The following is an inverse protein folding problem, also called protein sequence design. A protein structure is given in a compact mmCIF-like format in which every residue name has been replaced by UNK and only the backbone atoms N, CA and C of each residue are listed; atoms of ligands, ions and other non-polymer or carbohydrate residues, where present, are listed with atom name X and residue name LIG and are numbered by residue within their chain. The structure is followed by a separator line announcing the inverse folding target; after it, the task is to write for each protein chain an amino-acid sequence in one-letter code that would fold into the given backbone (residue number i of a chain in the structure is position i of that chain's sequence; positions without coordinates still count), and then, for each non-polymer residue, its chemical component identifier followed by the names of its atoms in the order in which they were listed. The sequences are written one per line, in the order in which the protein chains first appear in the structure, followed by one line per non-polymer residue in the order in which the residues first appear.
data_IF_360554760444
#
_entry.id   IF_360554760444
#
_cell.length_a   1.000
_cell.length_b   1.000
_cell.length_c   1.000
_cell.angle_alpha   90.00
_cell.angle_beta   90.00
_cell.angle_gamma   90.00
#
_symmetry.space_group_name_H-M   'P 1'
#
loop_
_entity.id
_entity.type
_entity.pdbx_description
1 polymer ?
#
# COMPACT_ATOMS: atom_id res chain seq x y z
N UNK A 1 -9.70 -17.04 -1.91
CA UNK A 1 -10.55 -16.47 -2.10
C UNK A 1 -10.64 -15.91 -0.58
N UNK A 2 -9.97 -16.54 0.83
CA UNK A 2 -9.91 -15.78 1.97
C UNK A 2 -9.05 -14.49 2.17
N UNK A 3 -7.95 -14.24 1.20
CA UNK A 3 -7.91 -13.37 1.78
C UNK A 3 -8.39 -12.16 0.30
N UNK A 4 -9.03 -12.33 -0.02
CA UNK A 4 -10.22 -11.35 -0.75
C UNK A 4 -11.25 -10.74 0.10
N UNK A 5 -11.56 -11.47 0.93
CA UNK A 5 -12.27 -11.37 2.01
C UNK A 5 -11.52 -10.27 2.97
N UNK A 6 -10.64 -10.31 3.71
CA UNK A 6 -9.42 -9.58 4.28
C UNK A 6 -9.77 -8.02 3.74
N UNK A 7 -9.41 -8.65 2.29
CA UNK A 7 -9.23 -7.09 1.74
C UNK A 7 -10.81 -6.05 1.61
N UNK A 8 -11.75 -7.20 1.32
CA UNK A 8 -13.13 -6.52 1.31
C UNK A 8 -13.40 -5.81 2.94
N UNK A 9 -12.70 -6.58 4.11
CA UNK A 9 -13.21 -6.20 5.69
C UNK A 9 -12.71 -4.45 6.13
N UNK A 10 -11.77 -4.13 5.32
CA UNK A 10 -10.90 -2.99 5.69
C UNK A 10 -10.74 -1.73 4.69
N UNK A 11 -12.54 -1.81 4.46
CA UNK A 11 -12.63 -0.63 3.16
C UNK A 11 -12.61 0.79 3.39
N UNK A 12 -11.95 0.83 4.18
CA UNK A 12 -12.08 2.53 4.88
C UNK A 12 -10.84 2.76 4.77
N UNK A 13 -9.50 3.03 4.27
CA UNK A 13 -8.32 3.20 4.04
C UNK A 13 -7.57 3.56 3.14
N UNK A 14 -7.66 3.24 2.18
CA UNK A 14 -6.98 3.85 0.32
C UNK A 14 -8.16 3.16 -0.33
N UNK A 15 -8.72 4.52 -0.48
CA UNK A 15 -9.89 4.60 -1.89
C UNK A 15 -10.06 3.58 -3.20
N UNK A 16 -9.14 3.53 -3.92
CA UNK A 16 -8.99 3.75 -5.09
C UNK A 16 -7.98 2.38 -5.49
N UNK A 17 -6.96 1.85 -4.70
CA UNK A 17 -6.11 0.83 -4.91
C UNK A 17 -6.69 -0.22 -4.82
N UNK A 18 -7.61 -0.99 -3.62
CA UNK A 18 -8.05 -2.26 -3.50
C UNK A 18 -8.48 -2.53 -4.47
N UNK A 19 -9.76 -1.93 -4.85
CA UNK A 19 -11.15 -2.36 -6.08
C UNK A 19 -10.21 -3.19 -7.36
N UNK A 20 -8.95 -2.46 -7.57
CA UNK A 20 -8.34 -2.90 -8.72
C UNK A 20 -7.31 -4.14 -8.54
N UNK A 21 -7.02 -4.17 -6.87
CA UNK A 21 -6.17 -5.28 -7.01
C UNK A 21 -7.20 -6.53 -6.98
N UNK A 22 -8.25 -6.33 -6.15
CA UNK A 22 -9.43 -6.87 -6.06
C UNK A 22 -9.81 -7.80 -7.18
N UNK A 23 -9.96 -6.87 -8.26
CA UNK A 23 -10.50 -6.71 -9.72
C UNK A 23 -9.28 -8.26 -10.43
N UNK A 24 -7.99 -7.70 -10.79
CA UNK A 24 -7.12 -8.33 -10.99
C UNK A 24 -6.59 -10.04 -10.27
N UNK A 25 -7.24 -9.57 -9.24
CA UNK A 25 -7.07 -11.14 -8.71
C UNK A 25 -8.19 -12.14 -8.91
N UNK A 26 -9.13 -11.33 -9.14
CA UNK A 26 -10.59 -12.53 -9.71
C UNK A 26 -10.53 -12.84 -11.47
N UNK A 27 -9.90 -12.22 -11.54
CA UNK A 27 -9.84 -12.54 -13.11
C UNK A 27 -8.90 -13.55 -13.08
N UNK A 28 -7.56 -13.50 -12.53
CA UNK A 28 -6.47 -14.15 -12.58
C UNK A 28 -7.08 -15.87 -12.09
N UNK A 29 -7.62 -15.31 -10.97
CA UNK A 29 -8.00 -16.53 -10.17
C UNK A 29 -9.18 -17.09 -10.89
N UNK A 30 -9.81 -16.79 -12.07
CA UNK A 30 -11.39 -17.75 -12.38
C UNK A 30 -10.58 -18.17 -13.65
N UNK A 31 -9.52 -17.62 -14.39
CA UNK A 31 -8.59 -18.05 -15.43
C UNK A 31 -7.46 -19.06 -15.17
N UNK A 32 -7.13 -18.87 -14.32
CA UNK A 32 -6.48 -20.12 -13.52
C UNK A 32 -7.08 -20.92 -12.80
N UNK A 33 -7.58 -20.98 -12.51
CA UNK A 33 -8.69 -22.69 -11.86
C UNK A 33 -9.10 -23.14 -13.60
N UNK A 34 -9.59 -22.70 -14.56
CA UNK A 34 -9.80 -22.99 -15.87
C UNK A 34 -8.88 -23.80 -16.48
N UNK A 35 -7.65 -23.18 -16.60
CA UNK A 35 -5.67 -23.24 -16.86
C UNK A 35 -5.30 -24.68 -15.98
N UNK A 36 -5.86 -24.46 -14.44
CA UNK A 36 -5.23 -25.59 -13.74
C UNK A 36 -5.94 -26.90 -13.73
N UNK A 37 -7.09 -26.95 -14.00
CA UNK A 37 -8.30 -28.05 -14.58
C UNK A 37 -8.16 -28.54 -16.27
N UNK A 38 -7.32 -28.25 -16.98
CA UNK A 38 -7.09 -28.25 -18.40
C UNK A 38 -5.38 -28.98 -18.23
N UNK A 39 -4.64 -28.08 -17.36
CA UNK A 39 -3.27 -29.29 -17.22
C UNK A 39 -3.25 -30.15 -16.97
N UNK A 40 -4.10 -30.34 -15.50
CA UNK A 40 -4.59 -31.70 -14.48
C UNK A 40 -5.14 -32.76 -15.62
N UNK A 41 -5.74 -32.40 -16.19
CA UNK A 41 -6.52 -33.48 -17.57
C UNK A 41 -5.03 -33.72 -18.45
N UNK A 42 -4.41 -32.78 -19.13
CA UNK A 42 -3.72 -33.32 -19.66
C UNK A 42 -2.18 -34.00 -18.90
N UNK A 43 -1.58 -34.35 -17.67
CA UNK A 43 -0.82 -34.60 -16.94
C UNK A 43 -1.58 -35.77 -16.76
N UNK A 44 -3.26 -36.39 -16.58
CA UNK A 44 -3.65 -37.36 -16.24
C UNK A 44 -3.52 -38.51 -17.89
N UNK A 45 -3.42 -37.52 -18.66
CA UNK A 45 -3.48 -38.38 -19.99
C UNK A 45 -2.26 -39.30 -20.04
N UNK A 46 -1.28 -38.41 -19.73
CA UNK A 46 0.23 -38.52 -19.78
C UNK A 46 0.95 -37.89 -21.19
N UNK A 47 -0.02 -37.05 -21.64
CA UNK A 47 0.46 -36.18 -23.04
C UNK A 47 1.57 -35.28 -22.22
N UNK A 48 2.80 -35.23 -22.40
CA UNK A 48 4.10 -34.35 -21.83
C UNK A 48 4.63 -33.52 -23.12
N UNK A 49 4.30 -33.68 -24.54
CA UNK A 49 5.10 -32.64 -25.50
C UNK A 49 3.23 -31.54 -25.27
N UNK A 50 1.91 -31.90 -25.06
CA UNK A 50 0.82 -31.21 -25.21
C UNK A 50 0.79 -30.35 -23.66
N UNK A 51 1.65 -31.13 -23.25
CA UNK A 51 1.70 -29.67 -21.64
C UNK A 51 2.94 -29.41 -21.99
N UNK A 52 3.81 -29.32 -22.09
CA UNK A 52 5.24 -28.20 -22.71
C UNK A 52 4.04 -26.73 -23.38
N UNK A 53 3.57 -27.58 -24.53
CA UNK A 53 2.89 -26.89 -25.55
C UNK A 53 1.93 -25.71 -24.63
N UNK A 54 1.00 -26.29 -23.84
CA UNK A 54 -0.15 -25.53 -23.46
C UNK A 54 0.91 -24.57 -22.13
N UNK A 55 1.70 -25.11 -21.52
CA UNK A 55 2.87 -24.41 -20.64
C UNK A 55 3.24 -22.60 -21.33
N UNK A 56 3.89 -23.09 -22.67
CA UNK A 56 4.41 -22.31 -23.21
C UNK A 56 3.26 -21.01 -23.25
N UNK A 57 2.71 -21.49 -24.29
CA UNK A 57 1.35 -20.46 -24.61
C UNK A 57 0.52 -20.10 -23.48
N UNK A 58 0.74 -20.24 -22.32
CA UNK A 58 -0.25 -19.76 -21.13
C UNK A 58 1.11 -18.31 -20.61
N UNK A 59 2.11 -18.49 -20.84
CA UNK A 59 3.14 -17.20 -20.76
C UNK A 59 2.43 -15.68 -20.93
N UNK A 60 1.98 -15.41 -22.08
CA UNK A 60 1.80 -14.07 -22.78
C UNK A 60 0.94 -14.13 -22.44
N UNK A 61 -0.04 -14.93 -21.71
CA UNK A 61 -1.59 -14.68 -20.76
C UNK A 61 -0.80 -14.11 -19.56
N UNK A 62 -0.85 -14.67 -18.87
CA UNK A 62 -0.27 -14.79 -17.20
C UNK A 62 0.77 -13.95 -17.16
N UNK A 63 1.71 -14.23 -17.87
CA UNK A 63 3.22 -12.91 -17.18
C UNK A 63 3.04 -11.58 -17.01
N UNK A 64 1.55 -10.95 -18.24
CA UNK A 64 1.96 -9.12 -18.32
C UNK A 64 1.13 -8.82 -16.81
N UNK A 65 -0.19 -10.13 -16.56
CA UNK A 65 -1.22 -9.71 -15.61
C UNK A 65 -0.62 -10.07 -14.21
N UNK A 66 0.01 -11.02 -14.38
CA UNK A 66 1.19 -11.20 -12.79
C UNK A 66 1.59 -9.98 -12.33
N UNK A 67 2.41 -9.12 -13.66
CA UNK A 67 3.64 -7.88 -13.61
C UNK A 67 2.69 -6.97 -13.17
N UNK A 68 1.55 -6.79 -13.41
CA UNK A 68 0.44 -5.90 -13.48
C UNK A 68 0.28 -5.83 -11.88
N UNK A 69 -0.43 -6.64 -11.37
CA UNK A 69 -0.81 -7.01 -10.30
C UNK A 69 0.43 -6.76 -9.05
N UNK A 70 1.29 -7.03 -9.61
CA UNK A 70 2.68 -6.86 -8.60
C UNK A 70 2.50 -5.85 -8.46
N UNK A 71 3.04 -4.61 -9.65
CA UNK A 71 3.40 -2.99 -9.40
C UNK A 71 2.48 -2.14 -9.60
N UNK A 72 0.60 -3.21 -9.28
CA UNK A 72 -0.29 -2.33 -8.64
C UNK A 72 0.05 -2.23 -6.70
N UNK A 73 0.31 -3.47 -6.17
CA UNK A 73 0.54 -4.20 -5.01
C UNK A 73 1.86 -2.76 -4.15
N UNK A 74 2.98 -3.03 -5.44
CA UNK A 74 4.14 -2.19 -5.09
C UNK A 74 4.06 -0.29 -4.92
N UNK A 75 2.72 -0.07 -5.74
CA UNK A 75 2.63 0.78 -5.73
C UNK A 75 1.58 1.69 -4.77
N UNK A 76 0.61 0.28 -4.16
CA UNK A 76 -0.32 0.81 -3.00
C UNK A 76 0.00 1.60 -1.91
N UNK A 77 -0.51 2.83 -1.95
CA UNK A 77 -0.09 3.92 -0.45
C UNK A 77 -1.24 3.15 0.72
N UNK A 78 -0.56 2.58 1.60
CA UNK A 78 -1.17 2.66 2.74
C UNK A 78 -1.31 3.04 3.46
N UNK A 79 -3.05 3.48 3.72
CA UNK A 79 -3.42 4.65 4.87
C UNK A 79 -4.45 4.33 6.12
N UNK A 80 -3.91 4.20 7.16
CA UNK A 80 -4.60 4.01 7.84
C UNK A 80 -4.38 4.82 9.67
N UNK A 81 -5.95 4.85 10.24
CA UNK A 81 -6.05 5.67 11.34
C UNK A 81 -5.43 4.46 12.69
N UNK A 82 -5.12 3.12 12.22
CA UNK A 82 -4.73 2.14 12.86
C UNK A 82 -3.45 1.98 12.55
N UNK A 83 -2.47 1.64 13.67
CA UNK A 83 -1.07 1.09 13.34
C UNK A 83 -1.26 -0.49 13.22
N UNK A 84 -2.16 -0.65 14.26
CA UNK A 84 -2.37 -2.59 14.26
C UNK A 84 -2.59 -2.90 12.70
N UNK A 85 -4.25 -2.31 12.54
CA UNK A 85 -4.53 -2.81 11.31
C UNK A 85 -3.39 -2.62 9.73
N UNK A 86 -3.11 -1.41 9.53
CA UNK A 86 -1.69 -1.03 8.62
C UNK A 86 -1.06 -1.72 8.19
N UNK A 87 -0.82 -2.34 9.95
CA UNK A 87 0.89 -3.44 9.69
C UNK A 87 0.32 -4.60 9.22
N UNK A 88 -0.80 -5.64 9.67
CA UNK A 88 -2.07 -6.22 9.20
C UNK A 88 -2.29 -6.54 7.96
N UNK A 89 -2.65 -5.17 7.45
CA UNK A 89 -2.99 -4.97 5.90
C UNK A 89 -1.91 -5.14 5.31
N UNK A 90 -0.64 -4.46 5.51
CA UNK A 90 0.75 -4.75 4.87
C UNK A 90 1.55 -5.77 4.73
N UNK A 91 1.21 -6.50 6.32
CA UNK A 91 1.42 -8.41 6.19
C UNK A 91 0.87 -9.07 4.80
N UNK A 92 -0.29 -8.55 4.90
CA UNK A 92 -1.29 -9.15 4.07
C UNK A 92 -1.14 -9.14 2.58
N UNK A 93 -0.67 -8.11 2.40
CA UNK A 93 -0.48 -7.68 0.84
C UNK A 93 1.25 -8.12 0.56
N UNK A 94 2.38 -8.04 1.47
CA UNK A 94 3.37 -8.71 0.86
C UNK A 94 3.02 -10.40 0.88
N UNK A 95 2.12 -10.92 2.01
CA UNK A 95 2.33 -12.51 1.52
C UNK A 95 1.35 -12.59 0.09
N UNK A 96 0.86 -11.83 -0.40
CA UNK A 96 0.00 -11.92 -1.59
C UNK A 96 1.31 -11.69 -2.90
N UNK A 97 1.69 -10.81 -2.70
CA UNK A 97 3.10 -10.47 -3.28
C UNK A 97 3.99 -11.62 -3.45
N UNK A 98 4.33 -11.90 -2.81
CA UNK A 98 5.36 -13.23 -2.65
C UNK A 98 4.87 -14.53 -3.49
N UNK A 99 3.34 -14.47 -3.41
CA UNK A 99 2.74 -15.70 -3.60
C UNK A 99 2.71 -15.66 -5.10
N UNK A 100 2.44 -14.37 -5.46
CA UNK A 100 2.48 -13.97 -7.15
C UNK A 100 4.22 -13.81 -7.73
N UNK A 101 4.69 -13.52 -7.38
CA UNK A 101 5.99 -13.17 -7.36
C UNK A 101 6.72 -14.69 -7.46
N UNK A 102 6.42 -15.43 -6.76
CA UNK A 102 6.89 -16.66 -6.97
C UNK A 102 6.29 -17.29 -8.01
N UNK A 103 4.49 -17.50 -7.80
CA UNK A 103 4.57 -17.94 -9.07
C UNK A 103 4.82 -17.13 -10.35
N UNK A 104 4.61 -16.09 -10.82
CA UNK A 104 6.08 -15.50 -12.19
C UNK A 104 6.78 -16.16 -12.58
N UNK A 105 7.95 -16.39 -11.51
CA UNK A 105 9.39 -16.09 -11.40
C UNK A 105 9.08 -18.26 -11.94
N UNK A 106 8.57 -18.85 -11.22
CA UNK A 106 8.23 -20.47 -11.53
C UNK A 106 8.06 -20.36 -13.05
N UNK A 107 6.60 -19.99 -13.34
CA UNK A 107 6.57 -20.15 -14.53
C UNK A 107 7.76 -19.73 -15.44
N UNK A 108 7.93 -18.34 -15.58
CA UNK A 108 9.59 -17.99 -16.37
C UNK A 108 10.32 -18.76 -16.65
N UNK A 109 10.94 -19.51 -15.80
CA UNK A 109 12.18 -20.83 -15.34
C UNK A 109 11.99 -21.64 -15.84
N UNK A 110 10.18 -22.62 -15.31
CA UNK A 110 9.62 -24.06 -16.08
C UNK A 110 9.58 -24.15 -17.22
N UNK A 111 9.26 -22.57 -18.03
CA UNK A 111 9.02 -22.65 -19.30
C UNK A 111 9.98 -23.05 -20.29
N UNK A 112 11.31 -22.32 -19.89
CA UNK A 112 12.55 -22.61 -20.56
C UNK A 112 13.11 -24.02 -19.70
N UNK A 113 12.75 -25.53 -18.78
CA UNK A 113 13.25 -25.73 -18.56
C UNK A 113 12.18 -26.94 -17.98
N UNK A 114 11.28 -27.31 -18.95
CA UNK A 114 9.93 -28.11 -18.26
C UNK A 114 10.07 -29.19 -17.63
N UNK A 115 10.76 -29.17 -16.92
CA UNK A 115 11.35 -30.81 -16.02
C UNK A 115 11.30 -30.44 -14.66
N UNK A 116 10.90 -31.53 -14.09
CA UNK A 116 10.76 -31.74 -12.74
C UNK A 116 11.84 -31.22 -11.66
N UNK A 117 13.28 -31.51 -12.18
CA UNK A 117 14.16 -31.15 -11.41
C UNK A 117 14.88 -29.68 -11.80
N UNK A 118 14.45 -28.85 -13.15
CA UNK A 118 14.10 -27.62 -13.34
C UNK A 118 13.52 -27.37 -12.70
N UNK A 119 11.84 -27.62 -12.18
CA UNK A 119 11.47 -26.83 -10.91
C UNK A 119 12.14 -26.95 -9.84
N UNK A 120 12.41 -27.97 -9.02
CA UNK A 120 13.01 -28.09 -8.29
C UNK A 120 13.96 -27.02 -7.92
N UNK A 121 14.88 -27.02 -8.82
CA UNK A 121 16.22 -25.92 -8.73
C UNK A 121 15.34 -24.44 -8.82
N UNK A 122 15.02 -24.34 -9.46
CA UNK A 122 14.04 -22.87 -9.42
C UNK A 122 12.75 -22.35 -8.81
N UNK A 123 12.36 -23.49 -7.80
CA UNK A 123 11.94 -23.38 -5.88
C UNK A 123 12.76 -23.03 -5.22
N UNK A 124 13.90 -23.58 -5.40
CA UNK A 124 15.34 -23.53 -4.28
C UNK A 124 16.04 -22.62 -4.21
N UNK A 125 15.97 -21.66 -6.06
CA UNK A 125 16.88 -20.15 -6.27
C UNK A 125 15.78 -19.32 -6.21
N UNK A 126 14.37 -19.21 -6.07
CA UNK A 126 13.74 -18.40 -6.04
C UNK A 126 13.80 -17.33 -4.27
N UNK A 127 14.08 -16.12 -4.80
CA UNK A 127 14.19 -15.22 -3.49
C UNK A 127 13.15 -13.89 -3.74
N UNK A 128 12.51 -13.91 -2.60
CA UNK A 128 11.73 -13.17 -2.56
C UNK A 128 12.78 -11.06 -2.36
N UNK A 129 12.14 -10.41 -3.34
CA UNK A 129 11.86 -8.87 -3.30
C UNK A 129 10.76 -8.47 -2.72
N UNK A 130 10.96 -8.21 -1.57
CA UNK A 130 9.39 -7.56 -0.69
C UNK A 130 9.62 -5.84 -1.42
N UNK A 131 8.02 -5.11 -1.78
CA UNK A 131 7.66 -4.13 -2.31
C UNK A 131 7.91 -3.49 -0.82
N UNK A 132 8.47 -2.24 -1.13
CA UNK A 132 8.48 -0.78 -0.52
C UNK A 132 7.52 -0.59 0.09
N UNK A 133 5.92 -1.28 0.66
CA UNK A 133 5.10 -0.42 1.25
C UNK A 133 5.40 0.40 2.21
N UNK A 134 4.88 1.83 1.87
CA UNK A 134 4.76 2.69 2.83
C UNK A 134 3.96 2.80 3.51
N UNK A 135 3.72 3.08 4.87
CA UNK A 135 2.69 3.30 5.84
C UNK A 135 2.41 4.53 5.67
N UNK A 136 1.09 5.03 5.15
CA UNK A 136 0.60 6.25 5.53
C UNK A 136 -0.15 6.10 6.46
N UNK A 137 0.37 6.58 8.00
CA UNK A 137 -0.91 7.13 8.96
C UNK A 137 -1.43 8.32 8.59
N UNK A 138 -2.83 8.02 8.12
CA UNK A 138 -3.86 8.55 7.81
C UNK A 138 -4.02 10.06 9.36
N UNK A 139 -3.38 11.10 8.37
CA UNK A 139 -3.39 12.23 9.44
C UNK A 139 -4.48 12.27 10.41
N UNK A 140 -3.93 12.01 11.75
CA UNK A 140 -4.71 11.82 12.99
C UNK A 140 -5.92 13.42 12.49
N UNK A 141 -7.06 12.95 12.47
CA UNK A 141 -8.14 13.85 11.87
C UNK A 141 -8.03 14.54 13.74
N UNK A 142 -7.57 16.01 13.21
CA UNK A 142 -7.32 16.92 14.28
C UNK A 142 -8.32 16.33 15.46
N UNK A 143 -7.97 16.09 16.47
CA UNK A 143 -8.40 15.84 17.71
C UNK A 143 -8.19 17.26 18.14
N UNK A 144 -8.52 18.69 17.57
CA UNK A 144 -8.16 19.48 18.03
C UNK A 144 -9.75 20.15 18.96
N UNK A 145 -8.80 19.83 20.45
CA UNK A 145 -9.71 20.31 21.04
C UNK A 145 -10.55 21.04 21.04
N UNK A 146 -11.90 22.26 20.93
CA UNK A 146 -12.31 23.25 20.95
C UNK A 146 -11.38 24.84 20.97
N UNK A 147 -10.41 24.30 22.10
CA UNK A 147 -9.05 25.32 23.06
C UNK A 147 -8.06 25.43 21.06
N UNK A 148 -7.52 24.63 20.54
CA UNK A 148 -6.78 24.43 19.66
C UNK A 148 -7.33 24.88 18.61
N UNK A 149 -8.60 24.91 18.08
CA UNK A 149 -9.49 25.94 17.59
C UNK A 149 -9.69 27.10 17.60
N UNK A 150 -9.56 27.68 19.08
CA UNK A 150 -9.51 29.27 19.27
C UNK A 150 -8.18 29.57 19.01
N UNK A 151 -7.18 28.65 19.35
CA UNK A 151 -6.04 29.47 19.09
C UNK A 151 -5.51 29.73 17.91
N UNK A 152 -6.04 29.02 16.72
CA UNK A 152 -5.58 28.85 15.35
C UNK A 152 -6.78 30.12 14.86
N UNK A 153 -7.96 30.30 15.37
CA UNK A 153 -8.73 31.49 14.63
C UNK A 153 -7.78 32.95 15.44
N UNK A 154 -7.35 33.04 16.39
CA UNK A 154 -6.75 34.32 16.73
C UNK A 154 -5.79 34.63 15.48
N UNK A 155 -4.78 33.14 15.80
CA UNK A 155 -3.55 33.60 14.66
C UNK A 155 -4.05 33.66 13.17
N UNK A 156 -5.50 33.34 12.65
CA UNK A 156 -5.76 33.72 11.65
C UNK A 156 -6.19 35.11 11.42
N UNK A 157 -7.00 36.00 12.92
CA UNK A 157 -6.92 37.24 12.88
C UNK A 157 -5.88 38.26 12.90
N UNK A 158 -4.19 37.68 12.34
CA UNK A 158 -3.26 38.49 12.60
C UNK A 158 -2.49 38.01 14.12
N UNK A 159 -2.86 38.16 15.36
CA UNK A 159 -2.38 37.85 16.84
C UNK A 159 -1.14 37.06 16.36
N UNK A 160 -0.11 37.46 17.55
CA UNK A 160 1.00 36.86 17.62
C UNK A 160 0.66 35.41 18.55
N UNK A 161 1.72 34.66 18.83
CA UNK A 161 2.07 33.71 19.48
C UNK A 161 1.76 34.16 21.30
N UNK A 162 2.56 35.27 21.28
CA UNK A 162 2.72 35.80 22.58
C UNK A 162 1.09 36.30 23.18
N UNK A 163 0.46 37.04 21.91
CA UNK A 163 -0.63 38.05 23.02
C UNK A 163 -1.56 36.58 22.86
N UNK A 164 -1.47 35.76 21.93
CA UNK A 164 -2.62 34.65 22.06
C UNK A 164 -2.51 33.83 23.24
N UNK A 165 -1.41 33.82 23.81
CA UNK A 165 -0.81 33.45 25.17
C UNK A 165 -1.80 34.22 26.22
N UNK A 166 -1.52 35.30 26.15
CA UNK A 166 -1.98 36.36 27.20
C UNK A 166 -3.75 36.65 27.07
N UNK A 167 -3.93 36.20 25.74
CA UNK A 167 -5.56 37.11 25.63
C UNK A 167 -6.65 35.93 26.12
N UNK A 168 -5.87 34.47 26.23
CA UNK A 168 -6.05 32.90 26.65
C UNK A 168 -5.58 32.75 27.59
N UNK A 169 -5.18 33.46 28.81
CA UNK A 169 -4.38 33.32 29.40
C UNK A 169 -3.75 31.39 30.41
N UNK A 170 -2.95 31.45 28.91
CA UNK A 170 -2.60 29.79 28.91
C UNK A 170 -0.78 30.26 28.51
N UNK A 171 -0.02 29.12 28.45
CA UNK A 171 1.23 29.62 28.24
C UNK A 171 1.67 29.60 26.93
N UNK A 172 2.70 30.29 26.46
CA UNK A 172 3.14 30.74 24.94
C UNK A 172 3.57 28.78 24.29
N UNK A 173 4.12 27.72 25.56
CA UNK A 173 4.22 26.36 25.07
C UNK A 173 2.95 25.82 25.10
N UNK A 174 1.94 26.38 25.65
CA UNK A 174 0.71 25.53 24.82
C UNK A 174 0.02 26.07 24.28
N UNK A 175 0.11 27.46 23.44
CA UNK A 175 -0.28 27.98 22.45
C UNK A 175 0.38 26.92 21.31
N UNK A 176 1.83 26.92 21.44
CA UNK A 176 2.55 26.13 20.31
C UNK A 176 2.18 24.86 19.72
N UNK A 177 1.71 24.15 21.07
CA UNK A 177 1.29 22.84 21.12
C UNK A 177 -0.15 23.04 20.03
N UNK A 178 -0.88 23.89 20.50
CA UNK A 178 -2.36 23.64 20.01
C UNK A 178 -2.17 24.37 18.64
N UNK A 179 -1.34 25.01 17.78
CA UNK A 179 -0.88 24.84 16.62
C UNK A 179 0.00 24.25 15.50
N UNK A 180 0.82 23.24 16.56
CA UNK A 180 2.00 22.68 16.14
C UNK A 180 1.22 21.53 14.86
N UNK A 181 0.03 21.10 15.43
CA UNK A 181 -0.57 20.12 14.42
C UNK A 181 -0.90 20.43 13.24
N UNK A 182 -1.33 21.90 13.04
CA UNK A 182 -2.03 22.49 11.64
C UNK A 182 -1.48 22.76 10.69
N UNK A 183 0.20 23.02 11.29
CA UNK A 183 1.40 23.27 10.95
C UNK A 183 1.87 22.32 10.51
N UNK A 184 2.01 21.09 10.56
CA UNK A 184 2.06 19.20 10.64
C UNK A 184 1.32 18.75 9.52
N UNK A 185 -0.03 19.67 9.49
CA UNK A 185 -1.15 18.73 8.77
C UNK A 185 -0.92 19.76 6.92
N UNK A 186 -0.14 20.96 7.02
CA UNK A 186 -0.10 21.96 6.17
C UNK A 186 -1.18 23.10 6.21
N UNK A 187 -1.96 22.74 7.81
CA UNK A 187 -2.64 24.16 7.14
C UNK A 187 -2.78 25.56 7.61
N UNK A 188 -1.05 25.45 7.83
CA UNK A 188 -0.29 26.77 8.31
C UNK A 188 0.85 26.65 8.03
N UNK A 189 1.10 27.74 7.34
CA UNK A 189 2.69 27.70 6.86
C UNK A 189 3.25 28.89 8.01
N UNK A 190 4.42 28.60 7.83
CA UNK A 190 5.62 28.92 9.17
C UNK A 190 5.73 30.34 8.86
N UNK A 191 5.52 30.28 7.31
CA UNK A 191 5.28 31.43 6.97
C UNK A 191 4.10 32.68 7.37
N UNK A 192 3.35 32.24 7.82
CA UNK A 192 2.39 32.76 8.34
C UNK A 192 2.51 33.20 10.03
N UNK A 193 3.11 32.62 10.45
CA UNK A 193 3.60 32.53 12.10
C UNK A 193 4.79 33.43 11.82
N UNK A 194 5.82 33.71 11.30
CA UNK A 194 6.83 34.41 11.17
C UNK A 194 6.96 35.02 10.02
N UNK A 195 6.33 36.25 9.92
CA UNK A 195 6.14 37.40 8.48
C UNK A 195 7.62 37.34 8.57
N UNK A 196 8.29 37.69 6.91
CA UNK A 196 9.75 38.18 6.94
C UNK A 196 10.23 39.39 7.00
N UNK A 197 9.22 40.34 7.54
CA UNK A 197 9.75 41.72 7.59
C UNK A 197 10.26 41.60 8.92
N UNK A 198 11.23 40.69 9.52
CA UNK A 198 12.28 40.91 10.87
C UNK A 198 13.31 41.43 11.00
N UNK A 199 13.84 42.89 11.01
CA UNK A 199 14.95 43.13 11.19
C UNK A 199 16.48 42.66 12.39
N UNK A 200 15.42 41.30 12.76
CA UNK A 200 16.35 41.47 13.68
C UNK A 200 17.55 39.72 13.70
N UNK A 201 17.34 39.10 12.05
CA UNK A 201 18.59 38.62 11.90
C UNK A 201 19.63 39.45 11.07
N UNK A 202 19.95 40.22 12.27
CA UNK A 202 21.69 40.45 11.87
C UNK A 202 22.74 40.90 13.18
#
# INVERSE_FOLDING_TARGET
SHMIGKMNSVQNTSDDYFPDIILLLEELQGVGERFQQQVRQIVYIGDMERLQERLKASIPYFAPRLHEVLKTISNCPLRSNDKSDASTLKQALIDVYAAIARTAYLQAQVSMAPTVEGYFKARDSFRLQEPNLTIYTAQRKLRTTGTAFQSMALLHQGYRLSEIAKMRDITLKTVIKHIKPFIEDGVINLSDIFPADRKWLR
#
